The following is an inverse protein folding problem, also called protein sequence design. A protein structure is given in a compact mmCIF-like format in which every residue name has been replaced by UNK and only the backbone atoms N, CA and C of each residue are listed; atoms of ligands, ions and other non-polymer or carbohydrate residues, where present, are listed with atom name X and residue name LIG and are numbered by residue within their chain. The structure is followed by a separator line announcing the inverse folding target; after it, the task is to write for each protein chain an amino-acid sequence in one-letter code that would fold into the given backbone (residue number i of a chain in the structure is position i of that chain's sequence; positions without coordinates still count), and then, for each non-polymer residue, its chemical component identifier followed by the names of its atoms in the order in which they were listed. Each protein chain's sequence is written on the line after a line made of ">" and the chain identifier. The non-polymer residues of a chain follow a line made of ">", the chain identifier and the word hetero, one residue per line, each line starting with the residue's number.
data_IF_069110008985
#
_entry.id   IF_069110008985
#
_cell.length_a   1.000
_cell.length_b   1.000
_cell.length_c   1.000
_cell.angle_alpha   90.00
_cell.angle_beta   90.00
_cell.angle_gamma   90.00
#
_symmetry.space_group_name_H-M   'P 1'
#
loop_
_entity.id
_entity.type
_entity.pdbx_description
1 polymer ?
#
# COMPACT_ATOMS: atom_id res chain seq x y z
N UNK A 1 -35.33 -15.04 -2.76
CA UNK A 1 -34.80 -13.94 -2.45
C UNK A 1 -34.90 -13.78 -1.05
N UNK A 2 -36.01 -14.05 -0.06
CA UNK A 2 -36.30 -14.20 1.32
C UNK A 2 -35.16 -14.69 2.37
N UNK A 3 -34.50 -15.67 1.83
CA UNK A 3 -33.35 -16.35 2.45
C UNK A 3 -32.66 -16.25 2.44
N UNK A 4 -31.93 -15.44 1.32
CA UNK A 4 -31.12 -14.33 1.19
C UNK A 4 -30.56 -13.11 1.64
N UNK A 5 -32.06 -12.40 1.63
CA UNK A 5 -32.43 -11.02 2.62
C UNK A 5 -32.13 -11.53 4.01
N UNK A 6 -32.46 -12.50 4.69
CA UNK A 6 -32.58 -13.15 5.97
C UNK A 6 -30.77 -13.38 5.99
N UNK A 7 -30.45 -14.33 5.33
CA UNK A 7 -28.57 -14.09 5.88
C UNK A 7 -28.02 -12.60 5.55
N UNK A 8 -28.39 -12.09 5.18
CA UNK A 8 -27.71 -10.51 5.11
C UNK A 8 -27.96 -10.11 6.19
N UNK A 9 -29.02 -10.19 6.80
CA UNK A 9 -29.67 -8.96 7.88
C UNK A 9 -28.86 -9.97 9.04
N UNK A 10 -28.73 -11.68 9.33
CA UNK A 10 -28.24 -12.18 10.22
C UNK A 10 -26.17 -11.72 10.41
N UNK A 11 -26.05 -11.65 8.97
CA UNK A 11 -24.54 -11.33 8.85
C UNK A 11 -24.15 -10.02 9.05
N UNK A 12 -25.19 -8.91 9.16
CA UNK A 12 -25.52 -7.52 9.48
C UNK A 12 -25.04 -8.09 11.18
N UNK A 13 -25.85 -8.34 11.64
CA UNK A 13 -26.32 -8.12 13.13
C UNK A 13 -24.83 -9.04 13.92
N UNK A 14 -24.38 -9.97 13.06
CA UNK A 14 -22.70 -10.42 13.77
C UNK A 14 -21.74 -9.43 13.69
N UNK A 15 -21.77 -8.69 12.29
CA UNK A 15 -20.61 -8.06 12.17
C UNK A 15 -20.80 -6.68 13.01
N UNK A 16 -22.09 -5.90 13.42
CA UNK A 16 -22.19 -4.64 14.04
C UNK A 16 -21.93 -5.38 15.91
N UNK A 17 -21.89 -6.71 16.35
CA UNK A 17 -21.59 -7.26 17.60
C UNK A 17 -20.07 -6.82 17.53
N UNK A 18 -19.60 -7.60 16.47
CA UNK A 18 -17.68 -7.80 17.00
C UNK A 18 -17.57 -6.66 16.84
N UNK A 19 -17.69 -5.19 15.83
CA UNK A 19 -17.05 -4.37 15.78
C UNK A 19 -17.36 -3.59 17.14
N UNK A 20 -18.41 -3.53 17.77
CA UNK A 20 -19.12 -3.12 19.13
C UNK A 20 -18.14 -3.79 20.04
N UNK A 21 -17.66 -5.30 20.10
CA UNK A 21 -16.85 -5.50 20.98
C UNK A 21 -15.56 -5.41 20.94
N UNK A 22 -14.49 -4.56 20.03
CA UNK A 22 -13.30 -4.18 19.83
C UNK A 22 -13.54 -3.26 20.93
N UNK A 23 -11.57 -3.02 21.77
CA UNK A 23 -11.80 -2.17 22.42
C UNK A 23 -11.42 -0.62 21.63
N UNK A 24 -11.88 0.60 22.44
CA UNK A 24 -11.44 1.65 21.71
C UNK A 24 -9.90 1.85 21.18
N UNK A 25 -8.82 1.36 21.95
CA UNK A 25 -7.14 1.39 21.60
C UNK A 25 -7.06 0.31 20.81
N UNK A 26 -7.88 -1.34 20.43
CA UNK A 26 -7.44 -1.38 19.04
C UNK A 26 -8.54 -0.67 18.21
N UNK A 27 -9.22 -0.50 18.22
CA UNK A 27 -10.15 0.37 17.08
C UNK A 27 -9.52 1.58 16.45
N UNK A 28 -8.60 2.57 17.51
CA UNK A 28 -7.63 3.44 17.47
C UNK A 28 -6.22 2.95 16.71
N UNK A 29 -5.91 2.23 17.07
CA UNK A 29 -4.46 1.31 15.91
C UNK A 29 -4.76 0.50 15.02
N UNK A 30 -5.79 0.39 14.98
CA UNK A 30 -6.91 -0.30 13.33
C UNK A 30 -6.86 0.63 12.66
N UNK A 31 -7.42 2.02 12.93
CA UNK A 31 -7.80 3.39 12.34
C UNK A 31 -6.06 3.90 11.80
N UNK A 32 -5.44 3.83 12.60
CA UNK A 32 -4.04 4.56 12.06
C UNK A 32 -3.51 3.79 11.06
N UNK A 33 -3.51 2.22 11.69
CA UNK A 33 -3.10 1.12 10.43
C UNK A 33 -3.24 1.33 8.60
N UNK A 34 -4.77 2.03 9.09
CA UNK A 34 -5.33 1.94 7.79
C UNK A 34 -5.59 3.24 6.89
N UNK A 35 -5.36 4.32 7.52
CA UNK A 35 -5.18 5.85 7.09
C UNK A 35 -3.17 5.57 6.66
N UNK A 36 -2.52 5.18 7.27
CA UNK A 36 -1.21 5.05 6.91
C UNK A 36 -1.18 4.45 5.46
N UNK A 37 -1.83 3.13 5.43
CA UNK A 37 -2.64 2.27 3.95
C UNK A 37 -2.65 3.03 2.84
N UNK A 38 -3.57 3.52 3.19
CA UNK A 38 -4.56 4.89 2.38
C UNK A 38 -3.31 5.59 1.57
N UNK A 39 -2.60 6.19 2.79
CA UNK A 39 -2.03 7.27 2.25
C UNK A 39 -0.31 6.56 1.79
N UNK A 40 -0.16 5.39 1.90
CA UNK A 40 0.82 4.79 1.10
C UNK A 40 0.69 4.05 -0.18
N UNK A 41 -0.90 4.22 -0.60
CA UNK A 41 -1.85 3.58 -1.81
C UNK A 41 -1.32 4.41 -3.30
N UNK A 42 -0.69 3.89 -4.08
CA UNK A 42 0.13 4.69 -5.07
C UNK A 42 -1.30 5.18 -6.23
N UNK A 43 -2.40 4.17 -6.03
CA UNK A 43 -3.53 4.10 -6.78
C UNK A 43 -4.35 5.46 -6.49
N UNK A 44 -4.59 5.88 -5.09
CA UNK A 44 -5.12 6.80 -4.44
C UNK A 44 -4.44 7.94 -4.61
N UNK A 45 -2.86 7.78 -4.49
CA UNK A 45 -2.39 9.56 -4.67
C UNK A 45 -2.29 9.94 -6.34
N UNK A 46 -2.00 8.70 -7.07
CA UNK A 46 -1.80 9.16 -8.56
C UNK A 46 -3.42 9.60 -9.16
N UNK A 47 -4.70 9.10 -8.46
CA UNK A 47 -5.89 9.28 -9.47
C UNK A 47 -6.09 10.61 -8.44
N UNK A 48 -5.56 11.25 -7.21
CA UNK A 48 -6.04 12.75 -6.81
C UNK A 48 -4.84 13.57 -6.82
N UNK A 49 -3.49 13.61 -7.35
CA UNK A 49 -2.92 14.59 -7.31
C UNK A 49 -2.67 15.44 -8.16
N UNK A 50 -2.90 16.93 -7.24
CA UNK A 50 -3.76 18.14 -7.82
C UNK A 50 -2.21 18.76 -8.61
N UNK A 51 -1.77 18.17 -9.18
CA UNK A 51 -0.63 18.92 -9.70
C UNK A 51 -0.77 18.03 -11.07
N UNK A 52 -1.38 16.87 -11.13
CA UNK A 52 -1.85 16.32 -12.66
C UNK A 52 -3.07 16.30 -12.89
N UNK A 53 -3.61 17.24 -12.04
CA UNK A 53 -5.38 17.52 -12.85
C UNK A 53 -6.53 16.48 -11.91
N UNK A 54 -5.66 16.04 -10.87
CA UNK A 54 -6.45 14.76 -9.81
C UNK A 54 -7.64 14.91 -9.54
N UNK A 55 -8.81 14.36 -9.62
CA UNK A 55 -10.08 14.60 -8.95
C UNK A 55 -10.54 14.68 -7.27
N UNK A 56 -11.56 14.58 -7.09
CA UNK A 56 -11.90 14.36 -5.53
C UNK A 56 -11.27 13.49 -5.42
N UNK A 57 -11.50 12.83 -3.74
CA UNK A 57 -11.47 11.56 -3.15
C UNK A 57 -12.85 11.27 -2.07
N UNK A 58 -13.75 10.40 -2.70
CA UNK A 58 -14.52 10.37 -1.93
C UNK A 58 -14.34 9.34 -0.39
N UNK A 59 -14.83 9.78 1.04
CA UNK A 59 -14.39 9.20 2.44
C UNK A 59 -16.14 9.41 2.86
N UNK A 60 -16.11 8.49 4.14
CA UNK A 60 -16.90 8.35 5.06
C UNK A 60 -16.69 9.10 6.17
N UNK A 61 -16.99 9.96 6.96
CA UNK A 61 -17.55 10.52 8.38
C UNK A 61 -17.17 9.08 9.39
N UNK A 62 -16.65 8.88 10.08
CA UNK A 62 -16.60 7.37 10.89
C UNK A 62 -18.11 7.62 12.33
N UNK A 63 -19.00 6.47 12.34
CA UNK A 63 -19.36 6.13 13.31
C UNK A 63 -18.40 5.91 14.58
N UNK A 64 -19.08 6.28 15.75
CA UNK A 64 -17.88 5.50 16.80
C UNK A 64 -17.67 3.96 16.89
N UNK A 65 -18.18 3.09 15.85
CA UNK A 65 -17.67 1.91 16.08
C UNK A 65 -17.19 1.36 14.27
N UNK A 66 -16.80 2.39 13.79
CA UNK A 66 -16.10 2.35 12.41
C UNK A 66 -14.57 2.29 12.46
N UNK A 67 -13.86 2.44 11.70
CA UNK A 67 -12.79 2.67 11.32
C UNK A 67 -12.47 4.23 10.94
N UNK A 68 -11.89 4.83 12.12
CA UNK A 68 -11.56 6.42 11.70
C UNK A 68 -10.74 6.82 10.66
N UNK A 69 -11.42 7.58 9.68
CA UNK A 69 -10.48 8.18 8.21
C UNK A 69 -9.91 9.50 9.07
N UNK A 70 -9.67 10.21 9.94
CA UNK A 70 -9.36 11.46 10.01
C UNK A 70 -8.21 12.07 9.65
N UNK A 71 -7.13 11.20 10.26
CA UNK A 71 -5.69 11.49 9.97
C UNK A 71 -5.97 11.27 8.52
N UNK A 72 -6.21 10.40 8.04
CA UNK A 72 -6.15 10.33 6.24
C UNK A 72 -6.52 11.70 5.75
N UNK A 73 -7.94 12.19 6.45
CA UNK A 73 -8.64 13.64 5.41
C UNK A 73 -7.52 14.91 5.98
N UNK A 74 -6.73 14.86 7.07
CA UNK A 74 -6.13 15.88 7.48
C UNK A 74 -4.60 16.35 6.25
N UNK A 75 -4.65 14.70 6.22
CA UNK A 75 -3.61 15.00 5.58
C UNK A 75 -4.00 14.97 3.88
N UNK A 76 -4.87 14.36 3.25
CA UNK A 76 -5.25 15.09 2.13
C UNK A 76 -5.88 16.31 1.78
N UNK A 77 -6.63 16.93 2.91
CA UNK A 77 -6.60 18.47 2.66
C UNK A 77 -5.26 19.36 2.83
N UNK A 78 -4.51 18.68 3.21
CA UNK A 78 -3.04 19.32 4.02
C UNK A 78 -2.29 19.41 2.41
N UNK A 79 -2.41 18.37 1.48
CA UNK A 79 -2.01 18.42 0.46
C UNK A 79 -3.03 19.21 -0.78
N UNK A 80 -4.08 19.48 -0.47
CA UNK A 80 -5.07 20.60 -1.47
C UNK A 80 -5.83 19.94 -2.16
N UNK A 81 -5.62 18.27 -1.58
CA UNK A 81 -6.86 17.42 -2.50
C UNK A 81 -8.32 17.77 -2.25
N UNK A 82 -9.29 17.68 -2.77
CA UNK A 82 -10.89 18.18 -2.48
C UNK A 82 -11.23 16.60 -1.69
N UNK A 83 -11.07 17.18 -0.61
CA UNK A 83 -11.85 15.60 -0.03
C UNK A 83 -13.96 15.58 0.21
N UNK A 84 -14.28 14.60 -0.19
CA UNK A 84 -15.66 15.17 -0.03
C UNK A 84 -16.34 13.58 1.14
N UNK A 85 -17.30 14.06 1.06
CA UNK A 85 -18.32 13.17 2.14
C UNK A 85 -19.61 13.11 2.11
N UNK A 86 -20.33 12.13 2.23
CA UNK A 86 -21.99 12.05 1.72
C UNK A 86 -22.72 12.70 2.63
N UNK A 87 -23.38 13.82 2.70
CA UNK A 87 -24.31 15.00 3.52
C UNK A 87 -26.07 14.57 2.58
N UNK A 88 -26.86 14.52 4.00
CA UNK A 88 -28.26 14.24 3.67
C UNK A 88 -28.55 15.62 3.06
N UNK A 89 -29.45 15.70 2.05
CA UNK A 89 -30.32 16.79 1.54
C UNK A 89 -31.88 16.94 2.17
N UNK A 90 -31.65 16.22 2.95
CA UNK A 90 -33.41 16.16 2.89
C UNK A 90 -34.21 14.95 2.80
N UNK A 91 -33.80 14.32 1.20
CA UNK A 91 -34.70 13.25 0.31
C UNK A 91 -33.54 11.85 -0.30
N UNK A 92 -32.09 12.85 -0.39
CA UNK A 92 -31.16 11.91 -0.56
C UNK A 92 -29.78 12.36 0.20
N UNK A 93 -28.15 11.16 -0.29
CA UNK A 93 -27.24 11.87 -0.35
C UNK A 93 -26.75 12.43 -1.13
N UNK A 94 -25.63 13.23 -1.27
CA UNK A 94 -25.10 13.86 -1.88
C UNK A 94 -23.71 14.27 -1.25
N UNK A 95 -22.74 14.00 -2.09
CA UNK A 95 -21.32 14.41 -1.84
C UNK A 95 -20.69 16.31 -1.99
N UNK A 96 -20.65 16.50 -0.37
CA UNK A 96 -20.19 17.59 0.33
C UNK A 96 -18.49 17.54 0.16
N UNK A 97 -18.01 18.85 -0.12
CA UNK A 97 -16.45 19.11 -0.05
C UNK A 97 -16.29 19.32 2.06
N UNK A 98 -15.52 18.35 2.36
CA UNK A 98 -15.15 18.49 3.90
C UNK A 98 -14.45 19.66 3.56
N UNK A 99 -14.39 20.88 4.87
CA UNK A 99 -12.96 22.08 4.44
C UNK A 99 -12.42 21.95 5.92
N UNK A 100 -13.06 20.99 7.13
CA UNK A 100 -12.03 20.80 8.52
C UNK A 100 -13.02 19.33 9.21
N UNK A 101 -12.35 18.76 10.18
CA UNK A 101 -12.93 18.40 11.02
C UNK A 101 -13.17 18.70 12.26
N UNK A 102 -13.15 20.03 12.63
CA UNK A 102 -14.02 20.51 13.90
C UNK A 102 -15.47 21.04 13.75
N UNK A 103 -15.79 21.49 14.40
CA UNK A 103 -17.67 21.53 14.97
C UNK A 103 -18.07 22.52 14.08
N UNK A 104 -17.00 23.35 13.58
CA UNK A 104 -17.38 24.50 12.78
C UNK A 104 -17.45 24.05 11.04
N UNK A 105 -16.84 23.22 10.76
CA UNK A 105 -17.02 22.28 9.17
C UNK A 105 -17.99 21.11 9.44
N UNK A 106 -18.49 20.54 10.33
CA UNK A 106 -19.27 19.67 10.38
C UNK A 106 -20.51 19.36 11.45
N UNK A 107 -21.42 18.93 11.09
CA UNK A 107 -22.72 18.78 11.11
C UNK A 107 -23.43 17.53 11.91
N UNK A 108 -24.32 17.22 12.74
CA UNK A 108 -24.99 16.02 12.94
C UNK A 108 -25.97 15.99 11.94
N UNK A 109 -25.72 14.95 10.67
CA UNK A 109 -27.08 14.40 10.05
C UNK A 109 -27.71 12.97 10.65
N UNK A 110 -28.70 12.89 9.61
CA UNK A 110 -29.36 11.31 9.86
C UNK A 110 -28.52 9.97 10.66
N UNK A 111 -29.21 9.36 11.10
CA UNK A 111 -28.55 8.70 12.42
C UNK A 111 -27.58 8.59 13.19
N UNK A 112 -27.29 10.59 13.77
CA UNK A 112 -25.96 10.85 14.26
C UNK A 112 -25.29 10.91 14.26
N UNK A 113 -24.85 10.40 12.55
CA UNK A 113 -23.24 10.76 11.95
C UNK A 113 -22.92 11.80 11.60
N UNK A 114 -21.55 12.32 11.55
CA UNK A 114 -21.34 13.72 10.97
C UNK A 114 -20.94 13.85 9.27
N UNK A 115 -21.55 14.71 9.20
CA UNK A 115 -21.52 15.24 7.70
C UNK A 115 -21.00 16.64 7.72
N UNK A 116 -20.56 17.12 6.14
CA UNK A 116 -20.27 18.76 6.13
C UNK A 116 -21.10 19.55 6.35
N UNK A 117 -20.90 20.37 7.28
CA UNK A 117 -21.94 21.42 7.48
C UNK A 117 -22.27 22.19 6.56
N UNK A 118 -21.44 22.49 5.33
CA UNK A 118 -21.68 23.32 3.94
C UNK A 118 -22.03 22.21 3.21
N UNK A 119 -23.28 22.75 2.13
CA UNK A 119 -23.94 22.40 1.10
C UNK A 119 -22.52 22.31 -0.37
N UNK A 120 -21.69 22.65 -0.68
CA UNK A 120 -19.94 22.85 -1.42
C UNK A 120 -20.49 21.15 -2.14
N UNK A 121 -21.41 20.78 -3.26
CA UNK A 121 -21.72 19.59 -3.58
C UNK A 121 -20.58 19.68 -4.93
N UNK A 122 -20.40 18.13 -4.96
CA UNK A 122 -19.62 17.75 -6.19
C UNK A 122 -20.19 16.79 -6.80
N UNK A 123 -19.97 16.55 -7.98
CA UNK A 123 -20.68 15.73 -8.83
C UNK A 123 -19.89 14.15 -8.50
N UNK A 124 -20.76 13.22 -8.42
CA UNK A 124 -19.77 11.78 -8.68
C UNK A 124 -19.05 11.57 -9.55
N UNK A 125 -19.15 12.09 -10.58
CA UNK A 125 -18.08 12.19 -12.11
C UNK A 125 -17.00 12.76 -11.55
N UNK A 126 -16.72 13.58 -11.02
CA UNK A 126 -15.00 14.18 -10.03
C UNK A 126 -14.52 13.59 -9.25
N UNK A 127 -15.30 13.07 -9.02
CA UNK A 127 -14.77 11.14 -8.11
C UNK A 127 -13.36 10.66 -8.38
N UNK A 128 -12.51 10.89 -8.76
CA UNK A 128 -11.53 9.34 -8.88
C UNK A 128 -11.06 8.45 -8.12
N UNK A 129 -11.24 8.97 -6.58
CA UNK A 129 -11.03 7.77 -5.74
C UNK A 129 -11.72 7.40 -4.44
N UNK A 130 -12.79 6.86 -4.12
CA UNK A 130 -13.93 6.05 -3.35
C UNK A 130 -13.39 5.20 -2.34
N UNK A 131 -13.31 5.98 -0.79
CA UNK A 131 -12.84 5.09 0.20
C UNK A 131 -14.53 4.76 1.12
N UNK A 132 -14.80 3.52 0.72
CA UNK A 132 -16.04 2.60 1.02
C UNK A 132 -16.22 2.19 2.32
N UNK A 133 -17.23 2.61 3.05
CA UNK A 133 -17.37 1.54 4.14
C UNK A 133 -18.24 0.02 3.90
N UNK A 134 -18.21 -0.76 5.29
CA UNK A 134 -19.27 -1.72 4.87
C UNK A 134 -19.09 -2.43 6.21
N UNK A 135 -20.57 -3.28 6.45
CA UNK A 135 -20.32 -4.59 7.26
C UNK A 135 -19.91 -5.88 6.93
N UNK A 136 -19.49 -6.01 5.74
CA UNK A 136 -18.64 -7.10 5.36
C UNK A 136 -18.14 -7.34 4.29
N UNK A 137 -17.20 -8.25 3.71
CA UNK A 137 -16.59 -7.80 2.64
C UNK A 137 -15.95 -9.02 1.98
N UNK A 138 -15.35 -9.58 0.71
CA UNK A 138 -14.61 -10.26 0.04
C UNK A 138 -13.79 -10.11 -0.49
N UNK A 139 -12.75 -11.30 -0.54
CA UNK A 139 -10.96 -10.91 -1.18
C UNK A 139 -11.42 -10.24 -2.63
N UNK A 140 -12.84 -10.76 -3.40
CA UNK A 140 -12.74 -10.20 -4.49
C UNK A 140 -13.74 -9.14 -4.55
N UNK A 141 -13.72 -8.19 -3.76
CA UNK A 141 -14.64 -6.96 -3.73
C UNK A 141 -16.02 -6.80 -3.62
N UNK A 142 -16.67 -8.30 -2.98
CA UNK A 142 -18.52 -7.70 -2.94
C UNK A 142 -18.25 -6.94 -1.68
N UNK A 143 -19.52 -6.38 -1.10
CA UNK A 143 -19.56 -5.26 0.03
C UNK A 143 -21.18 -5.93 0.76
N UNK A 144 -21.32 -6.07 1.81
CA UNK A 144 -23.12 -6.34 2.15
C UNK A 144 -22.35 -4.40 3.47
N UNK A 145 -23.23 -4.03 2.66
CA UNK A 145 -23.68 -2.34 3.52
C UNK A 145 -24.51 -2.76 4.50
N UNK A 146 -25.07 -1.61 4.87
CA UNK A 146 -25.85 -1.41 5.96
C UNK A 146 -27.37 -1.58 5.66
N UNK A 147 -28.08 -1.85 4.76
CA UNK A 147 -28.75 -2.20 4.20
C UNK A 147 -29.68 -0.89 3.24
N UNK A 148 -29.22 0.64 3.27
CA UNK A 148 -30.02 1.25 2.81
C UNK A 148 -29.80 1.81 1.23
N UNK A 149 -28.92 0.95 0.60
CA UNK A 149 -28.49 1.07 -0.87
C UNK A 149 -27.69 2.40 -0.69
N UNK A 150 -27.62 3.45 0.24
CA UNK A 150 -26.91 4.87 -0.35
C UNK A 150 -25.58 4.53 -1.37
N UNK A 151 -24.56 3.78 -0.55
CA UNK A 151 -23.39 3.71 -1.42
C UNK A 151 -23.62 2.98 -2.96
N UNK A 152 -24.41 2.13 -3.10
CA UNK A 152 -24.86 1.63 -4.38
C UNK A 152 -25.21 2.20 -5.58
N UNK A 153 -26.27 3.74 -4.34
CA UNK A 153 -26.60 4.93 -5.96
C UNK A 153 -25.27 5.66 -6.24
N UNK A 154 -24.69 6.02 -4.91
CA UNK A 154 -23.83 7.25 -5.12
C UNK A 154 -22.51 6.64 -6.34
N UNK A 155 -22.37 5.18 -6.13
CA UNK A 155 -21.29 4.51 -7.03
C UNK A 155 -21.81 4.18 -8.19
N UNK A 156 -23.05 4.19 -8.77
CA UNK A 156 -23.74 4.09 -10.10
C UNK A 156 -22.86 4.56 -10.90
N UNK A 157 -22.90 5.91 -10.46
CA UNK A 157 -22.11 6.67 -11.58
C UNK A 157 -20.73 6.87 -11.64
N UNK A 158 -19.97 6.44 -11.06
CA UNK A 158 -18.55 6.40 -10.37
C UNK A 158 -17.94 4.92 -11.81
N UNK A 159 -18.19 5.03 -12.69
CA UNK A 159 -17.40 4.47 -14.01
C UNK A 159 -16.36 4.92 -13.63
N UNK A 160 -14.74 3.95 -14.03
CA UNK A 160 -13.64 3.98 -14.27
C UNK A 160 -12.99 4.78 -12.98
N UNK A 161 -13.53 4.66 -11.41
CA UNK A 161 -12.83 5.12 -10.99
C UNK A 161 -12.95 4.40 -9.74
N UNK A 162 -11.28 4.44 -8.84
CA UNK A 162 -11.16 3.65 -7.66
C UNK A 162 -11.67 3.33 -6.60
N UNK A 163 -12.30 2.61 -6.26
CA UNK A 163 -13.03 1.96 -5.12
C UNK A 163 -12.60 0.76 -4.21
N UNK A 164 -12.33 1.47 -3.11
CA UNK A 164 -11.41 1.02 -1.82
C UNK A 164 -12.54 0.84 -0.94
N UNK A 165 -12.49 -0.36 -0.47
CA UNK A 165 -12.87 -0.88 0.83
C UNK A 165 -12.61 -0.71 1.84
N UNK A 166 -12.76 -0.23 3.52
CA UNK A 166 -11.80 -0.55 4.38
C UNK A 166 -12.93 -1.20 5.75
N UNK A 167 -12.15 -2.20 6.05
CA UNK A 167 -12.21 -3.43 7.26
C UNK A 167 -11.46 -3.63 7.69
N UNK A 168 -11.91 -3.89 9.04
CA UNK A 168 -11.25 -5.06 10.04
C UNK A 168 -11.11 -6.37 9.32
N UNK A 169 -9.99 -7.24 9.66
CA UNK A 169 -9.93 -8.23 9.36
C UNK A 169 -11.03 -9.42 9.32
N UNK A 170 -12.10 -9.56 10.26
CA UNK A 170 -12.87 -10.44 10.87
C UNK A 170 -14.21 -9.98 9.94
N UNK A 171 -14.13 -8.90 9.26
CA UNK A 171 -14.94 -8.13 8.15
C UNK A 171 -14.98 -8.90 6.78
N UNK A 172 -13.76 -9.50 6.69
CA UNK A 172 -13.63 -10.47 5.32
C UNK A 172 -14.46 -11.96 5.63
N UNK A 173 -14.85 -11.99 4.69
CA UNK A 173 -15.84 -13.46 4.50
C UNK A 173 -15.34 -13.60 3.05
N UNK A 174 -15.62 -15.06 2.90
CA UNK A 174 -15.29 -16.15 2.10
C UNK A 174 -16.28 -15.94 0.48
N UNK A 175 -17.65 -15.61 0.95
CA UNK A 175 -18.55 -14.99 0.13
C UNK A 175 -19.62 -14.09 0.80
N UNK A 176 -20.26 -13.56 -0.15
CA UNK A 176 -21.56 -12.92 0.59
C UNK A 176 -22.48 -12.95 -1.03
N UNK A 177 -23.46 -12.84 -0.42
CA UNK A 177 -24.62 -12.64 -1.70
C UNK A 177 -24.87 -11.35 -2.15
N UNK A 178 -24.87 -11.68 -3.62
CA UNK A 178 -24.46 -10.56 -4.64
C UNK A 178 -25.84 -10.25 -5.47
N UNK A 179 -26.14 -9.40 -5.69
CA UNK A 179 -27.28 -8.73 -6.83
C UNK A 179 -26.61 -8.21 -8.04
N UNK A 180 -27.12 -8.00 -9.17
CA UNK A 180 -27.09 -7.09 -10.08
C UNK A 180 -26.60 -5.59 -10.17
N UNK A 181 -27.70 -5.02 -9.16
CA UNK A 181 -26.82 -3.62 -9.00
C UNK A 181 -26.25 -3.14 -7.73
N UNK A 182 -25.24 -4.42 -7.19
CA UNK A 182 -24.58 -4.16 -5.75
C UNK A 182 -23.07 -4.15 -6.97
N UNK A 183 -22.34 -2.83 -6.29
CA UNK A 183 -20.97 -2.42 -6.85
C UNK A 183 -19.97 -3.19 -6.40
N UNK A 184 -19.26 -3.34 -7.10
CA UNK A 184 -18.16 -4.60 -6.62
C UNK A 184 -16.89 -3.28 -6.15
N UNK A 185 -16.08 -3.42 -5.81
CA UNK A 185 -14.93 -2.79 -5.07
C UNK A 185 -13.81 -3.34 -5.89
N UNK A 186 -12.95 -2.12 -6.04
CA UNK A 186 -11.70 -2.90 -6.77
C UNK A 186 -10.50 -3.62 -5.53
N UNK A 187 -10.82 -3.42 -4.44
CA UNK A 187 -9.92 -4.02 -3.52
C UNK A 187 -10.16 -3.61 -1.95
N UNK A 188 -9.85 -4.64 -1.09
CA UNK A 188 -10.07 -3.89 0.29
C UNK A 188 -8.78 -4.18 1.08
N UNK A 189 -8.99 -3.05 1.98
CA UNK A 189 -7.80 -2.64 2.76
C UNK A 189 -8.15 -2.83 4.60
N UNK A 190 -7.32 -4.03 4.72
CA UNK A 190 -7.33 -4.44 6.08
C UNK A 190 -6.23 -3.79 7.51
N UNK A 191 -6.43 -3.80 8.60
CA UNK A 191 -4.97 -3.49 9.55
C UNK A 191 -3.98 -4.51 9.50
N UNK A 192 -4.01 -5.93 8.84
CA UNK A 192 -3.14 -6.45 8.74
C UNK A 192 -2.05 -5.80 8.05
N UNK A 193 -1.15 -5.87 8.30
CA UNK A 193 0.17 -5.90 8.13
C UNK A 193 0.72 -7.68 7.79
N UNK A 194 0.87 -7.84 6.64
CA UNK A 194 1.80 -8.71 5.98
C UNK A 194 2.86 -9.01 6.52
N UNK A 195 3.45 -9.07 7.21
CA UNK A 195 5.06 -8.84 7.17
C UNK A 195 6.24 -10.11 6.89
N UNK A 196 5.37 -11.18 6.48
CA UNK A 196 6.13 -12.07 5.88
C UNK A 196 7.77 -12.19 5.55
N UNK A 197 7.85 -11.01 4.90
CA UNK A 197 9.34 -10.24 4.78
C UNK A 197 9.72 -9.31 5.42
N UNK A 198 9.74 -8.67 6.69
CA UNK A 198 9.55 -7.97 7.41
C UNK A 198 10.27 -8.30 9.06
N UNK A 199 10.60 -8.28 9.13
CA UNK A 199 11.34 -8.93 10.71
C UNK A 199 11.08 -7.24 11.45
N UNK A 200 10.28 -7.25 12.47
CA UNK A 200 10.32 -6.08 13.17
C UNK A 200 10.32 -6.22 15.17
N UNK A 201 10.85 -5.62 15.54
CA UNK A 201 10.93 -5.88 17.10
C UNK A 201 11.20 -4.26 17.89
N UNK A 202 9.97 -4.02 18.58
CA UNK A 202 10.18 -3.04 19.39
C UNK A 202 10.68 -3.43 20.94
N UNK A 203 11.94 -2.33 21.36
CA UNK A 203 12.19 -2.04 22.44
C UNK A 203 12.20 -0.96 23.17
N UNK A 204 11.97 -1.51 24.46
CA UNK A 204 11.76 -0.10 25.46
C UNK A 204 12.40 1.39 24.89
N UNK A 205 13.62 1.20 24.25
CA UNK A 205 14.30 2.14 24.07
C UNK A 205 13.86 3.02 22.74
N UNK A 206 12.99 2.00 21.22
CA UNK A 206 12.85 2.33 19.89
C UNK A 206 12.35 0.19 19.39
N UNK A 207 13.02 0.51 18.16
CA UNK A 207 12.59 -0.55 17.80
C UNK A 207 14.30 -1.36 16.73
N UNK A 208 14.19 -2.04 16.20
CA UNK A 208 15.03 -3.04 14.99
C UNK A 208 14.16 -3.46 14.22
N UNK A 209 14.14 -3.02 13.10
CA UNK A 209 13.67 -3.39 11.67
C UNK A 209 14.65 -4.22 10.73
N UNK A 210 13.97 -5.52 10.52
CA UNK A 210 15.16 -6.10 8.91
C UNK A 210 13.99 -6.21 8.17
N UNK A 211 14.76 -6.65 6.93
CA UNK A 211 14.03 -7.41 5.84
C UNK A 211 13.95 -8.94 6.23
N UNK A 212 13.03 -10.08 5.80
CA UNK A 212 13.42 -11.10 6.31
C UNK A 212 14.60 -12.17 5.61
N UNK A 213 15.00 -13.15 6.29
CA UNK A 213 15.96 -14.22 5.45
C UNK A 213 15.67 -14.76 4.16
N UNK A 214 14.05 -14.88 4.11
CA UNK A 214 13.60 -15.77 2.80
C UNK A 214 13.45 -15.16 1.89
N UNK A 215 13.43 -13.88 1.60
CA UNK A 215 13.76 -12.26 0.72
C UNK A 215 14.75 -12.95 -0.08
N UNK A 216 15.77 -12.63 1.60
CA UNK A 216 17.42 -12.45 1.45
C UNK A 216 17.87 -13.82 0.63
N UNK A 217 17.38 -14.73 0.51
CA UNK A 217 17.83 -16.23 -0.11
C UNK A 217 17.76 -16.51 -1.65
N UNK A 218 16.52 -16.01 -1.67
CA UNK A 218 15.69 -15.71 -3.28
C UNK A 218 16.47 -14.73 -4.00
N UNK A 219 16.85 -13.56 -2.97
CA UNK A 219 18.24 -12.87 -4.14
C UNK A 219 19.10 -12.66 -4.72
N UNK A 220 19.78 -13.66 -3.09
CA UNK A 220 21.17 -14.43 -3.16
C UNK A 220 20.96 -15.36 -4.73
N UNK A 221 20.29 -16.44 -5.04
CA UNK A 221 20.00 -17.56 -5.41
C UNK A 221 19.43 -16.69 -6.64
N UNK A 222 18.96 -15.75 -7.03
CA UNK A 222 19.02 -15.14 -8.76
C UNK A 222 20.46 -14.53 -8.71
N UNK A 223 21.44 -13.64 -8.15
CA UNK A 223 22.23 -13.28 -8.15
C UNK A 223 23.55 -14.59 -8.69
N UNK A 224 23.29 -15.05 -8.05
CA UNK A 224 24.33 -16.95 -8.36
C UNK A 224 23.87 -17.19 -9.56
N UNK A 225 22.67 -17.45 -9.74
CA UNK A 225 22.77 -17.79 -11.30
C UNK A 225 22.54 -16.82 -12.57
N UNK A 226 22.64 -15.98 -12.14
CA UNK A 226 22.72 -14.53 -13.29
C UNK A 226 24.72 -14.39 -13.28
N UNK A 227 25.20 -14.49 -12.35
CA UNK A 227 26.74 -15.27 -12.45
C UNK A 227 27.16 -16.37 -13.59
N UNK A 228 26.40 -17.23 -12.83
CA UNK A 228 26.45 -18.41 -14.17
C UNK A 228 26.21 -18.26 -15.48
N UNK A 229 25.12 -17.91 -15.85
CA UNK A 229 24.72 -16.93 -17.16
C UNK A 229 25.63 -16.73 -17.89
N UNK A 230 26.23 -15.18 -17.09
CA UNK A 230 27.41 -14.50 -18.08
C UNK A 230 28.69 -14.99 -17.99
N UNK A 231 28.98 -16.18 -17.17
CA UNK A 231 30.13 -16.89 -17.31
C UNK A 231 30.30 -17.94 -18.64
N UNK A 232 29.11 -17.73 -19.24
CA UNK A 232 29.09 -18.47 -20.87
C UNK A 232 30.04 -17.72 -21.81
N UNK A 233 29.45 -16.22 -21.48
CA UNK A 233 30.08 -15.30 -22.39
C UNK A 233 31.36 -15.85 -22.79
N UNK A 234 32.28 -15.86 -22.29
CA UNK A 234 33.91 -15.98 -22.72
C UNK A 234 34.14 -17.46 -23.30
N UNK A 235 32.95 -18.76 -23.22
CA UNK A 235 32.84 -19.91 -23.91
C UNK A 235 32.57 -19.51 -25.20
N UNK A 236 31.78 -18.85 -25.14
CA UNK A 236 30.39 -18.13 -26.82
C UNK A 236 31.31 -17.31 -27.74
N UNK A 237 32.21 -16.71 -27.09
CA UNK A 237 33.62 -16.11 -27.77
C UNK A 237 34.49 -17.11 -28.74
N UNK A 238 34.84 -18.14 -27.48
CA UNK A 238 36.02 -19.61 -28.30
C UNK A 238 35.37 -20.01 -29.08
N UNK A 239 33.71 -20.70 -28.85
CA UNK A 239 33.16 -21.24 -29.70
C UNK A 239 33.55 -20.65 -30.99
N UNK A 240 32.77 -19.28 -30.96
CA UNK A 240 32.68 -18.68 -32.31
C UNK A 240 34.20 -18.46 -33.24
N UNK A 241 35.32 -18.12 -32.19
CA UNK A 241 36.42 -18.24 -33.04
C UNK A 241 36.95 -19.59 -33.69
N UNK A 242 36.73 -20.72 -32.93
CA UNK A 242 36.95 -21.88 -33.54
C UNK A 242 36.29 -22.21 -35.16
N UNK A 243 34.64 -21.75 -34.74
CA UNK A 243 34.44 -21.64 -36.15
C UNK A 243 35.21 -21.18 -37.07
N UNK A 244 35.04 -19.77 -37.07
CA UNK A 244 35.56 -18.66 -38.03
C UNK A 244 36.84 -19.03 -38.32
N UNK A 245 37.68 -19.28 -37.45
CA UNK A 245 38.95 -20.09 -38.21
C UNK A 245 38.96 -21.18 -38.75
N UNK A 246 37.89 -22.39 -38.77
CA UNK A 246 37.89 -23.88 -39.45
C UNK A 246 37.96 -24.71 -38.69
N UNK A 247 37.96 -24.87 -37.41
CA UNK A 247 38.44 -25.95 -36.15
C UNK A 247 36.85 -26.83 -35.85
N UNK A 248 36.15 -26.00 -36.24
CA UNK A 248 34.89 -26.74 -35.91
C UNK A 248 34.32 -26.71 -37.17
N UNK A 249 33.89 -27.92 -38.30
CA UNK A 249 32.76 -28.40 -39.13
C UNK A 249 31.52 -28.27 -39.10
N UNK A 250 30.53 -27.53 -38.56
CA UNK A 250 28.93 -27.51 -37.89
C UNK A 250 28.31 -26.44 -38.92
N UNK A 251 27.11 -27.17 -39.59
CA UNK A 251 26.12 -26.19 -40.19
C UNK A 251 26.14 -25.07 -39.88
N UNK A 252 25.79 -24.33 -40.55
CA UNK A 252 25.92 -22.72 -39.97
C UNK A 252 24.18 -22.68 -39.70
N UNK A 253 23.22 -23.21 -39.53
CA UNK A 253 22.20 -23.24 -38.69
C UNK A 253 22.80 -23.84 -37.28
N UNK A 254 23.09 -24.65 -37.21
CA UNK A 254 23.72 -25.58 -36.33
C UNK A 254 24.62 -23.98 -35.27
N UNK A 255 25.78 -23.80 -35.45
CA UNK A 255 26.02 -23.29 -35.51
C UNK A 255 25.17 -21.64 -34.96
N UNK A 256 24.33 -21.45 -35.75
CA UNK A 256 23.73 -20.17 -35.13
C UNK A 256 22.58 -20.38 -34.14
N UNK A 257 22.00 -21.47 -33.93
CA UNK A 257 21.51 -22.17 -33.13
C UNK A 257 22.08 -22.03 -31.55
N UNK A 258 23.67 -22.70 -31.48
CA UNK A 258 24.32 -22.60 -30.84
C UNK A 258 24.84 -21.10 -30.08
N UNK A 259 24.82 -20.75 -30.95
CA UNK A 259 25.22 -18.84 -30.01
C UNK A 259 23.97 -18.34 -30.10
N UNK A 260 22.80 -18.32 -30.54
CA UNK A 260 21.52 -17.55 -30.16
C UNK A 260 20.98 -17.69 -28.93
N UNK A 261 20.71 -19.34 -28.42
CA UNK A 261 20.49 -19.80 -26.85
C UNK A 261 20.99 -19.11 -26.31
N UNK A 262 22.77 -18.87 -26.10
CA UNK A 262 23.05 -18.54 -24.82
C UNK A 262 23.28 -16.93 -25.05
N UNK A 263 23.49 -16.52 -26.40
CA UNK A 263 23.60 -15.13 -26.03
C UNK A 263 21.99 -14.16 -25.36
N UNK A 264 20.73 -15.11 -26.17
CA UNK A 264 19.58 -15.22 -25.17
C UNK A 264 19.80 -14.88 -23.73
N UNK A 265 20.22 -16.26 -23.01
CA UNK A 265 20.66 -16.28 -21.56
C UNK A 265 21.50 -15.29 -21.48
N UNK A 266 22.71 -14.92 -22.17
CA UNK A 266 23.38 -13.88 -21.36
C UNK A 266 22.79 -12.60 -21.28
N UNK A 267 22.02 -12.35 -22.19
CA UNK A 267 21.12 -10.76 -22.16
C UNK A 267 19.97 -11.03 -21.23
N UNK A 268 19.39 -12.35 -20.91
CA UNK A 268 18.46 -12.12 -19.53
C UNK A 268 19.06 -12.20 -18.45
N UNK A 269 20.36 -12.98 -18.46
CA UNK A 269 21.19 -12.89 -17.35
C UNK A 269 22.05 -11.54 -16.73
N UNK A 270 21.94 -10.62 -17.45
CA UNK A 270 22.12 -9.38 -17.51
C UNK A 270 21.36 -8.50 -17.12
N UNK A 271 20.32 -8.72 -17.68
CA UNK A 271 19.18 -7.86 -17.42
C UNK A 271 18.62 -8.04 -16.16
N UNK A 272 18.61 -9.55 -15.51
CA UNK A 272 18.48 -10.10 -14.10
C UNK A 272 19.49 -9.39 -13.30
N UNK A 273 20.89 -9.13 -13.81
CA UNK A 273 22.11 -8.65 -12.89
C UNK A 273 21.79 -7.33 -12.65
N UNK A 274 21.52 -6.16 -13.92
CA UNK A 274 21.22 -5.02 -13.47
C UNK A 274 20.10 -4.71 -12.75
N UNK A 275 19.03 -5.50 -12.97
CA UNK A 275 17.98 -5.42 -11.39
C UNK A 275 18.03 -5.61 -10.62
N UNK A 276 19.09 -6.84 -9.86
CA UNK A 276 19.66 -7.01 -8.98
C UNK A 276 20.24 -5.91 -8.29
N UNK A 277 21.25 -5.36 -8.82
CA UNK A 277 22.35 -4.69 -8.42
C UNK A 277 21.77 -2.98 -8.51
N UNK A 278 20.77 -2.65 -9.34
CA UNK A 278 19.84 -1.30 -8.59
C UNK A 278 18.50 -1.84 -7.95
N UNK A 279 18.73 -2.79 -7.61
CA UNK A 279 17.45 -3.09 -6.97
C UNK A 279 17.42 -3.41 -5.07
N UNK A 280 16.79 -3.23 -4.09
CA UNK A 280 16.20 -2.75 -3.30
C UNK A 280 17.55 -3.30 -2.32
N UNK A 281 18.57 -2.73 -1.50
CA UNK A 281 19.30 -3.09 -0.73
C UNK A 281 18.43 -3.51 0.49
N UNK A 282 19.30 -4.67 1.27
CA UNK A 282 18.38 -5.25 2.54
C UNK A 282 19.12 -4.08 3.57
N UNK A 283 18.11 -3.72 3.93
CA UNK A 283 18.49 -2.46 5.11
C UNK A 283 18.25 -2.94 6.38
N UNK A 284 19.00 -3.23 7.13
CA UNK A 284 18.90 -3.14 8.97
C UNK A 284 18.56 -1.58 9.28
N UNK A 285 17.55 -1.57 10.45
CA UNK A 285 17.82 -0.18 10.76
C UNK A 285 17.07 -0.65 12.15
N UNK A 286 17.96 0.26 12.87
CA UNK A 286 17.72 0.07 14.61
C UNK A 286 17.52 1.86 14.82
N UNK A 287 16.68 1.96 15.51
CA UNK A 287 16.50 3.06 16.62
C UNK A 287 16.66 3.40 17.93
N UNK A 288 16.96 4.20 18.60
CA UNK A 288 17.04 4.27 19.69
C UNK A 288 16.97 5.60 20.52
N UNK A 289 16.11 6.23 21.60
CA UNK A 289 15.61 7.52 21.80
C UNK A 289 15.25 8.16 20.35
N UNK A 290 16.39 8.96 19.92
CA UNK A 290 15.74 10.00 18.92
C UNK A 290 16.78 9.82 17.88
N UNK A 291 18.14 8.66 17.85
CA UNK A 291 18.86 8.59 17.05
C UNK A 291 18.66 6.93 16.12
N UNK A 292 18.30 7.54 14.97
CA UNK A 292 18.79 6.04 13.93
C UNK A 292 19.62 5.48 13.14
N UNK A 293 19.84 4.10 13.24
CA UNK A 293 20.92 3.85 12.50
C UNK A 293 20.35 2.58 11.28
N UNK A 294 20.38 3.17 9.46
CA UNK A 294 20.40 2.39 8.84
C UNK A 294 21.46 1.67 8.13
N UNK A 295 21.76 0.90 8.22
CA UNK A 295 22.56 -0.55 8.04
C UNK A 295 22.59 -0.39 6.31
N UNK A 296 22.85 -0.67 4.80
CA UNK A 296 22.79 -1.34 4.09
C UNK A 296 23.29 -1.89 3.53
N UNK A 297 23.01 -3.28 2.67
CA UNK A 297 24.20 -4.75 2.56
C UNK A 297 23.49 -4.77 0.74
N UNK A 298 24.45 -4.91 0.67
CA UNK A 298 24.42 -5.37 -0.76
C UNK A 298 23.80 -7.01 -0.61
N UNK A 299 22.93 -8.14 -1.26
CA UNK A 299 22.66 -9.10 -0.81
C UNK A 299 22.49 -9.47 0.56
N UNK A 300 22.52 -8.67 1.69
CA UNK A 300 23.03 -8.93 2.93
C UNK A 300 24.12 -9.53 3.61
N UNK A 301 25.37 -9.02 2.77
CA UNK A 301 26.44 -9.43 3.05
C UNK A 301 27.43 -8.58 2.92
N UNK A 302 27.66 -8.01 1.74
CA UNK A 302 28.60 -7.08 1.42
C UNK A 302 28.51 -5.52 2.29
N UNK A 303 28.61 -5.09 2.99
CA UNK A 303 28.76 -3.29 3.42
C UNK A 303 28.26 -2.86 2.64
N UNK A 304 27.46 -1.59 2.44
CA UNK A 304 27.69 -0.74 1.23
C UNK A 304 27.76 0.94 2.25
N UNK A 305 26.40 0.96 3.04
CA UNK A 305 26.43 2.45 3.43
C UNK A 305 25.65 2.19 4.58
N UNK A 306 26.19 3.41 5.78
CA UNK A 306 25.68 3.59 6.54
C UNK A 306 25.24 4.71 6.92
N UNK A 307 24.14 5.15 7.20
CA UNK A 307 23.22 6.51 6.80
C UNK A 307 22.85 6.49 8.72
N UNK A 308 23.08 7.34 9.47
CA UNK A 308 23.03 8.45 10.64
C UNK A 308 21.75 8.63 10.52
N UNK A 309 20.33 8.94 10.68
CA UNK A 309 19.69 10.06 10.85
C UNK A 309 18.80 10.05 12.75
N UNK A 310 18.29 11.31 11.96
CA UNK A 310 17.20 11.74 13.24
C UNK A 310 16.09 11.20 13.64
N UNK A 311 15.93 10.14 14.16
CA UNK A 311 13.99 9.68 14.27
C UNK A 311 13.74 10.75 15.05
N UNK A 312 12.17 10.65 13.85
CA UNK A 312 11.14 12.07 14.64
C UNK A 312 9.91 10.78 13.43
N UNK A 313 8.61 12.14 13.80
CA UNK A 313 7.17 11.36 13.09
C UNK A 313 7.41 11.42 11.39
N UNK A 314 8.53 11.31 10.66
CA UNK A 314 8.39 11.65 9.59
C UNK A 314 9.07 10.30 8.67
N UNK A 315 8.84 9.56 8.37
CA UNK A 315 9.32 8.59 7.78
C UNK A 315 7.86 7.99 6.93
N UNK A 316 9.08 8.37 5.37
CA UNK A 316 7.57 7.95 4.38
C UNK A 316 7.65 7.26 3.47
N UNK A 317 7.02 5.88 2.96
CA UNK A 317 7.03 5.80 1.87
C UNK A 317 6.47 5.92 0.58
N UNK A 318 7.54 6.39 0.05
CA UNK A 318 6.64 6.79 -1.65
C UNK A 318 6.63 5.91 -2.46
N UNK A 319 5.83 5.42 -3.64
CA UNK A 319 6.03 4.62 -4.94
C UNK A 319 7.30 5.13 -5.83
N UNK A 320 8.08 4.38 -6.05
CA UNK A 320 9.36 4.66 -7.25
C UNK A 320 8.48 5.05 -8.63
N UNK A 321 8.26 6.26 -8.75
CA UNK A 321 7.68 6.79 -10.05
C UNK A 321 8.68 8.40 -10.33
N UNK A 322 9.25 7.95 -11.74
CA UNK A 322 9.56 8.66 -12.92
C UNK A 322 10.80 8.70 -13.57
N UNK A 323 10.95 7.66 -14.16
CA UNK A 323 11.91 7.53 -15.17
C UNK A 323 12.12 6.22 -15.61
N UNK A 324 12.57 5.73 -16.29
CA UNK A 324 13.07 4.72 -17.55
C UNK A 324 12.90 3.46 -17.50
N UNK A 325 12.36 2.83 -15.77
CA UNK A 325 12.28 1.30 -15.69
C UNK A 325 11.45 1.43 -13.83
N UNK A 326 10.23 1.70 -13.96
CA UNK A 326 8.89 1.98 -13.10
C UNK A 326 8.25 0.49 -13.36
N UNK A 327 9.31 -0.38 -12.01
CA UNK A 327 7.94 -1.81 -11.80
C UNK A 327 6.77 -0.55 -11.03
N UNK A 328 5.32 -1.36 -11.64
CA UNK A 328 4.26 -0.68 -10.16
C UNK A 328 4.34 -0.67 -8.92
N UNK A 329 4.95 -1.60 -8.43
CA UNK A 329 5.80 -2.10 -7.15
C UNK A 329 6.31 -1.31 -6.44
N UNK A 330 7.58 -1.08 -7.21
CA UNK A 330 8.26 -0.01 -6.58
C UNK A 330 8.73 0.80 -5.60
N UNK A 331 8.94 1.10 -4.10
CA UNK A 331 8.43 2.50 -3.22
C UNK A 331 10.04 2.31 -2.53
N UNK A 332 10.63 3.35 -1.65
CA UNK A 332 11.31 3.89 -1.50
C UNK A 332 11.24 3.97 0.33
N UNK A 333 11.84 4.06 1.16
CA UNK A 333 11.64 4.61 2.50
C UNK A 333 12.15 5.78 2.79
N UNK A 334 12.49 6.82 3.31
CA UNK A 334 13.00 8.12 3.66
C UNK A 334 12.37 8.53 4.95
N UNK A 335 13.38 9.08 5.59
CA UNK A 335 13.46 10.28 6.86
C UNK A 335 13.19 11.68 6.09
N UNK A 336 13.07 12.45 6.59
CA UNK A 336 12.62 14.35 6.72
C UNK A 336 13.54 14.79 8.05
N UNK A 337 15.03 15.26 7.47
CA UNK A 337 15.61 16.03 8.81
C UNK A 337 15.67 17.26 8.33
N UNK A 338 15.52 18.36 9.50
CA UNK A 338 15.67 19.70 9.23
C UNK A 338 16.00 19.79 7.35
N UNK A 339 14.36 19.87 7.04
CA UNK A 339 13.72 20.07 5.41
C UNK A 339 14.38 19.63 4.35
N UNK A 340 15.55 18.22 4.36
CA UNK A 340 16.03 17.72 3.45
C UNK A 340 15.70 15.94 3.95
N UNK A 341 15.22 15.47 2.52
CA UNK A 341 14.75 14.06 2.15
C UNK A 341 15.99 13.17 2.22
N UNK A 342 15.87 12.23 3.00
CA UNK A 342 17.37 11.46 3.09
C UNK A 342 16.37 10.18 2.79
N UNK A 343 16.66 9.42 1.64
CA UNK A 343 16.41 7.88 1.26
C UNK A 343 17.16 6.89 1.83
N UNK A 344 16.38 5.79 2.72
CA UNK A 344 17.29 5.18 3.78
C UNK A 344 17.19 3.52 2.95
N UNK A 345 16.56 3.38 2.28
CA UNK A 345 16.45 2.79 1.26
C UNK A 345 15.38 2.69 0.70
N UNK A 346 15.50 1.36 -0.67
CA UNK A 346 14.43 1.26 -1.48
C UNK A 346 13.51 -0.41 -2.16
N UNK A 347 12.88 -1.07 -2.18
CA UNK A 347 12.14 -1.91 -2.35
C UNK A 347 11.27 -1.90 -3.77
N UNK A 348 11.52 -2.97 -4.42
CA UNK A 348 10.44 -3.70 -5.59
C UNK A 348 9.17 -4.04 -4.89
N UNK A 349 8.52 -3.61 -3.75
CA UNK A 349 7.38 -4.48 -3.27
C UNK A 349 6.96 -3.94 -1.78
N UNK A 350 5.79 -3.83 -1.41
CA UNK A 350 5.22 -2.83 -0.76
C UNK A 350 6.07 -3.14 1.11
N UNK A 351 7.00 -3.41 0.99
CA UNK A 351 7.82 -3.55 2.12
C UNK A 351 8.65 -2.11 3.06
N UNK A 352 8.70 -0.86 2.54
CA UNK A 352 9.07 -0.02 2.28
C UNK A 352 7.81 0.67 3.43
N UNK A 353 6.34 0.61 2.53
CA UNK A 353 5.46 1.37 3.22
C UNK A 353 5.01 0.61 4.24
N UNK A 354 5.32 -0.65 4.58
CA UNK A 354 4.92 -1.78 5.61
C UNK A 354 5.99 -1.00 6.85
N UNK A 355 7.43 -1.16 6.56
CA UNK A 355 7.99 -0.88 7.18
C UNK A 355 7.88 1.34 8.04
N UNK A 356 7.35 1.48 7.50
CA UNK A 356 7.20 3.27 7.08
C UNK A 356 6.08 3.30 8.24
N UNK A 357 4.60 2.80 7.97
CA UNK A 357 3.81 2.91 9.07
C UNK A 357 4.33 1.86 10.65
N UNK A 358 4.96 0.88 10.50
CA UNK A 358 5.45 -0.04 12.00
C UNK A 358 6.43 1.61 12.35
N UNK A 359 7.00 2.25 11.60
CA UNK A 359 8.50 2.79 12.15
C UNK A 359 7.09 4.02 12.41
N UNK A 360 6.16 4.72 11.93
CA UNK A 360 5.68 5.38 12.78
C UNK A 360 4.59 5.49 13.33
N UNK A 361 4.21 4.43 14.01
CA UNK A 361 3.58 3.71 14.66
C UNK A 361 4.26 3.49 16.11
N UNK A 362 5.56 3.38 16.15
CA UNK A 362 6.32 2.54 16.95
C UNK A 362 6.32 4.00 17.88
N UNK A 363 7.15 5.02 17.20
CA UNK A 363 6.93 6.88 18.16
C UNK A 363 5.45 7.20 18.47
N UNK A 364 4.73 6.60 17.94
CA UNK A 364 3.31 7.16 19.06
C UNK A 364 3.02 6.68 20.33
N UNK A 365 3.96 5.08 20.98
CA UNK A 365 4.06 5.10 22.05
C UNK A 365 4.59 5.03 22.93
N UNK A 366 4.28 6.42 23.82
CA UNK A 366 4.86 7.08 24.56
C UNK A 366 5.02 6.01 26.10
N UNK A 367 6.30 6.25 25.98
CA UNK A 367 7.05 5.14 26.62
C UNK A 367 6.59 5.25 28.00
N UNK A 368 5.93 6.04 28.75
CA UNK A 368 5.43 6.10 30.40
C UNK A 368 4.26 5.05 30.38
N UNK A 369 3.73 5.33 29.41
CA UNK A 369 1.98 4.43 29.10
C UNK A 369 2.47 2.26 29.18
N UNK A 370 3.68 2.20 29.27
CA UNK A 370 3.84 0.75 29.45
C UNK A 370 3.96 0.53 30.62
N UNK A 371 4.39 0.96 31.87
CA UNK A 371 4.27 1.31 33.14
C UNK A 371 2.74 1.29 34.22
N UNK A 372 1.86 1.64 33.21
CA UNK A 372 0.29 1.66 34.12
C UNK A 372 -0.49 0.25 33.84
#
# INVERSE_FOLDING_TARGET
>A
MEEQAEAKNVLRRQMRTRRKALSPEARKRASEIICAKLLSDGGIMAATDPLEGGGAVAVYLASPDELDLADFIREMLGRGVTVVSPRWDGETYALAKIKGLDDANLRRGPMNILEPAEAEIVEPSDVTAWIVPGLAFTKDGKRLGYGGGWYDRLLADANDTLKIGVAHEFQIVDDLPHEPHDIRLDHVVTPNLDDRHLEFTETPDGFCASISADLLHKRRVSFILSLLGLSLFPILLLVGAAFKNGMIDMPTWAVMSFLLVPCAAIAISGAAMLNICNGPEVAEIKVKGEEGICRRRFLGLIPRRTIRFRWGPWAKAYPFGNGFYSAPESQYLSVVEGGVEQVLFATYDDTASKLSIRMNLAHHVDPDSVHA
#
